data_IF_906514132732
#
_entry.id   IF_906514132732
#
_cell.length_a   1.000
_cell.length_b   1.000
_cell.length_c   1.000
_cell.angle_alpha   90.00
_cell.angle_beta   90.00
_cell.angle_gamma   90.00
#
_symmetry.space_group_name_H-M   'P 1'
#
loop_
_entity.id
_entity.type
_entity.pdbx_description
1 polymer ?
#
# COMPACT_ATOMS: atom_id res chain seq x y z
N UNK A 1 1.34 13.24 14.08
CA UNK A 1 -0.74 12.46 14.09
C UNK A 1 -0.32 11.25 14.10
N UNK A 2 -0.91 10.15 13.59
CA UNK A 2 -0.81 8.99 13.81
C UNK A 2 -2.14 9.19 12.89
N UNK A 3 -2.00 8.44 11.48
CA UNK A 3 -2.92 8.41 10.18
C UNK A 3 -2.95 6.66 10.16
N UNK A 4 -4.24 6.05 10.24
CA UNK A 4 -4.91 5.11 9.94
C UNK A 4 -5.47 4.44 8.69
N UNK A 5 -4.27 4.35 7.50
CA UNK A 5 -4.05 3.58 6.51
C UNK A 5 -4.94 2.50 6.18
N UNK A 6 -5.81 2.75 5.15
CA UNK A 6 -7.33 2.31 4.93
C UNK A 6 -8.14 1.79 5.39
N UNK A 7 -8.13 2.67 6.72
CA UNK A 7 -9.38 2.54 7.69
C UNK A 7 -10.22 3.71 7.22
N UNK A 8 -12.04 3.50 7.33
CA UNK A 8 -12.95 4.05 7.10
C UNK A 8 -13.19 4.60 8.23
N UNK A 9 -12.73 5.80 8.84
CA UNK A 9 -12.95 6.33 10.07
C UNK A 9 -13.45 8.00 9.39
N UNK A 10 -13.96 8.47 10.97
CA UNK A 10 -14.28 9.62 11.39
C UNK A 10 -13.10 10.87 10.69
N UNK A 11 -13.42 11.90 9.97
CA UNK A 11 -12.61 12.88 10.01
C UNK A 11 -11.72 13.49 10.73
N UNK A 12 -12.43 13.42 11.59
CA UNK A 12 -11.47 13.92 12.92
C UNK A 12 -10.62 12.72 13.72
N UNK A 13 -10.60 11.71 13.32
CA UNK A 13 -9.68 10.86 13.35
C UNK A 13 -8.68 9.85 12.23
N UNK A 14 -8.73 10.87 10.95
CA UNK A 14 -7.82 10.73 9.84
C UNK A 14 -6.48 10.66 10.09
N UNK A 15 -6.11 12.09 10.65
CA UNK A 15 -4.72 11.79 11.52
C UNK A 15 -3.78 12.89 10.72
N UNK A 16 -3.85 13.61 9.42
CA UNK A 16 -3.34 14.27 8.76
C UNK A 16 -3.66 16.10 9.25
N UNK A 17 -2.56 16.49 8.36
CA UNK A 17 -2.71 17.78 8.15
C UNK A 17 -3.88 18.42 8.31
N UNK A 18 -5.14 17.73 7.21
CA UNK A 18 -5.86 18.55 6.83
C UNK A 18 -7.24 18.04 7.98
N UNK A 19 -6.92 17.63 9.08
CA UNK A 19 -8.12 16.80 9.95
C UNK A 19 -7.82 17.49 11.14
N UNK A 20 -5.77 17.37 11.61
CA UNK A 20 -5.47 17.44 12.71
C UNK A 20 -4.62 18.09 13.16
N UNK A 21 -4.65 19.14 13.90
CA UNK A 21 -3.11 19.54 14.78
C UNK A 21 -1.99 18.48 15.37
N UNK A 22 -0.76 18.49 14.91
CA UNK A 22 -0.17 17.29 15.04
C UNK A 22 0.19 17.60 16.76
N UNK A 23 0.06 16.49 17.31
CA UNK A 23 0.24 16.41 18.57
C UNK A 23 2.00 16.29 19.17
N UNK A 24 2.30 17.14 19.78
CA UNK A 24 3.45 18.16 20.13
C UNK A 24 3.89 17.44 21.46
N UNK A 25 5.47 17.29 21.82
CA UNK A 25 6.14 16.22 22.70
C UNK A 25 5.54 16.19 24.02
N UNK A 26 4.91 15.15 24.61
CA UNK A 26 4.86 15.24 26.02
C UNK A 26 2.64 15.44 26.07
N UNK A 27 2.19 15.81 24.61
CA UNK A 27 0.91 15.81 24.51
C UNK A 27 0.23 14.86 24.29
N UNK A 28 -1.17 14.49 24.07
CA UNK A 28 -1.57 13.52 23.52
C UNK A 28 -3.24 13.79 22.90
N UNK A 29 -3.45 12.68 21.81
CA UNK A 29 -5.04 13.12 21.15
C UNK A 29 -5.68 11.45 21.48
N UNK A 30 -6.60 11.71 21.73
CA UNK A 30 -7.53 10.51 21.37
C UNK A 30 -8.29 10.34 20.40
N UNK A 31 -7.89 9.22 19.35
CA UNK A 31 -8.46 8.47 18.56
C UNK A 31 -9.90 7.67 18.56
N UNK A 32 -10.81 8.13 18.17
CA UNK A 32 -12.42 7.31 17.94
C UNK A 32 -12.61 6.09 16.92
N UNK A 33 -12.47 5.38 16.87
CA UNK A 33 -12.05 3.87 15.76
C UNK A 33 -13.58 3.00 15.67
N UNK A 34 -14.38 3.68 14.93
CA UNK A 34 -15.40 2.72 14.27
C UNK A 34 -14.85 1.74 13.53
N UNK A 35 -15.36 0.66 13.93
CA UNK A 35 -14.34 -0.69 12.83
C UNK A 35 -15.10 -1.20 12.27
N UNK A 36 -15.45 -0.84 10.65
CA UNK A 36 -16.21 -1.08 9.95
C UNK A 36 -15.61 -2.18 8.89
N UNK A 37 -14.50 -2.27 8.91
CA UNK A 37 -14.00 -3.08 7.52
C UNK A 37 -13.56 -4.22 7.85
N UNK A 38 -13.25 -5.52 7.45
CA UNK A 38 -12.01 -6.62 7.90
C UNK A 38 -10.97 -6.59 6.64
N UNK A 39 -10.17 -6.68 7.24
CA UNK A 39 -8.57 -6.33 6.22
C UNK A 39 -7.37 -6.42 6.93
N UNK A 40 -6.40 -6.21 6.26
CA UNK A 40 -5.02 -6.00 6.59
C UNK A 40 -5.21 -4.22 6.41
N UNK A 41 -5.16 -3.53 7.40
CA UNK A 41 -4.41 -2.12 7.50
C UNK A 41 -3.17 -1.90 8.02
N UNK A 42 -3.07 -0.52 8.24
CA UNK A 42 -1.20 -0.25 9.29
C UNK A 42 -1.74 1.00 9.39
N UNK A 43 -1.11 1.71 10.20
CA UNK A 43 -0.82 2.93 10.72
C UNK A 43 0.23 3.14 10.48
N UNK A 44 0.76 4.84 11.06
CA UNK A 44 1.86 5.43 10.35
C UNK A 44 1.33 6.75 10.64
N UNK A 45 2.87 7.66 10.93
CA UNK A 45 2.49 9.36 11.13
C UNK A 45 2.60 9.97 9.74
N UNK A 46 1.93 11.14 9.67
CA UNK A 46 1.41 11.88 8.88
C UNK A 46 2.06 13.35 8.72
N UNK A 47 3.08 13.25 9.26
CA UNK A 47 3.76 14.76 8.90
C UNK A 47 5.30 14.07 8.98
N UNK A 48 5.96 14.67 8.28
CA UNK A 48 7.38 14.10 8.35
C UNK A 48 7.52 12.94 7.94
N UNK A 49 6.55 11.96 7.27
CA UNK A 49 6.87 10.90 7.01
C UNK A 49 8.01 9.56 6.48
N UNK A 50 8.09 10.65 5.78
CA UNK A 50 10.00 9.85 5.11
C UNK A 50 11.03 9.81 6.52
N UNK A 51 11.28 10.90 7.10
CA UNK A 51 11.79 10.76 8.43
C UNK A 51 11.07 9.08 9.69
N UNK A 52 9.72 9.54 9.99
CA UNK A 52 9.86 9.21 11.54
C UNK A 52 8.90 7.53 10.93
N UNK A 53 9.05 7.22 9.48
CA UNK A 53 8.70 5.58 9.24
C UNK A 53 9.82 4.98 9.03
N UNK A 54 10.55 6.00 8.48
CA UNK A 54 12.01 5.17 8.51
C UNK A 54 12.53 4.96 9.98
N UNK A 55 12.53 5.31 11.24
CA UNK A 55 12.56 6.17 12.30
C UNK A 55 11.95 4.73 13.32
N UNK A 56 11.07 3.64 12.43
CA UNK A 56 10.54 2.35 12.89
C UNK A 56 8.77 2.81 13.27
N UNK A 57 8.40 4.39 13.39
CA UNK A 57 7.21 4.59 13.89
C UNK A 57 6.03 3.76 13.00
N UNK A 58 5.58 2.94 12.86
CA UNK A 58 4.87 2.04 11.90
C UNK A 58 3.95 0.85 12.54
N UNK A 59 2.92 0.42 12.59
CA UNK A 59 2.55 -1.25 12.49
C UNK A 59 1.13 -1.42 11.66
N UNK A 60 1.20 -2.70 11.46
CA UNK A 60 0.25 -3.05 11.03
C UNK A 60 -1.52 -3.12 12.01
N UNK A 61 -2.40 -3.06 11.15
CA UNK A 61 -3.61 -3.35 11.98
C UNK A 61 -4.54 -4.08 11.21
N UNK A 62 -4.48 -5.19 11.76
CA UNK A 62 -5.40 -6.21 11.34
C UNK A 62 -6.84 -6.54 11.99
N UNK A 63 -7.94 -6.54 10.97
CA UNK A 63 -9.21 -6.49 11.56
C UNK A 63 -9.68 -7.94 11.22
N UNK A 64 -10.08 -8.94 11.42
CA UNK A 64 -10.82 -10.43 10.88
C UNK A 64 -12.40 -10.25 11.32
N UNK A 65 -12.71 -10.66 9.93
CA UNK A 65 -14.13 -10.59 9.39
C UNK A 65 -14.81 -12.13 9.60
N UNK A 66 -16.01 -12.19 9.43
CA UNK A 66 -16.65 -13.49 9.41
C UNK A 66 -16.16 -14.33 8.61
N UNK A 67 -15.89 -13.77 7.22
CA UNK A 67 -15.30 -14.65 6.06
C UNK A 67 -14.02 -15.25 6.12
N UNK A 68 -13.46 -14.86 7.39
CA UNK A 68 -12.02 -15.74 7.41
C UNK A 68 -12.38 -16.64 8.26
N UNK A 69 -13.25 -17.40 9.10
CA UNK A 69 -13.54 -18.50 9.21
C UNK A 69 -13.79 -19.76 8.56
N UNK A 70 -14.16 -19.19 7.23
CA UNK A 70 -14.09 -20.39 5.70
C UNK A 70 -12.92 -20.40 5.08
N UNK A 71 -11.90 -19.60 5.28
CA UNK A 71 -10.37 -19.87 4.73
C UNK A 71 -9.15 -20.48 6.16
N UNK A 72 -9.74 -21.98 5.67
CA UNK A 72 -8.87 -22.80 6.68
C UNK A 72 -7.38 -23.04 6.21
N UNK A 73 -6.10 -22.59 7.09
CA UNK A 73 -5.15 -21.99 6.93
C UNK A 73 -4.72 -23.12 8.60
N UNK A 74 -2.88 -23.38 8.31
CA UNK A 74 -2.58 -24.15 9.26
C UNK A 74 -1.42 -22.83 10.24
N UNK A 75 -1.30 -21.39 9.47
CA UNK A 75 -0.86 -20.30 10.35
C UNK A 75 -1.87 -19.21 9.31
N UNK A 76 -2.05 -17.99 10.16
CA UNK A 76 -2.03 -16.66 9.72
C UNK A 76 -1.17 -15.90 10.14
N UNK A 77 0.16 -15.40 9.05
CA UNK A 77 1.13 -14.36 8.91
C UNK A 77 0.73 -12.89 8.72
N UNK A 78 1.32 -12.16 9.53
CA UNK A 78 1.37 -10.76 8.77
C UNK A 78 3.07 -10.37 8.47
N UNK A 79 3.37 -9.76 7.28
CA UNK A 79 4.74 -9.65 7.11
C UNK A 79 4.80 -7.95 6.68
N UNK A 80 5.38 -7.32 7.77
CA UNK A 80 5.50 -5.40 7.69
C UNK A 80 6.77 -6.04 6.45
N UNK A 81 6.97 -5.42 5.23
CA UNK A 81 8.26 -5.28 4.55
C UNK A 81 8.50 -3.97 4.17
N UNK A 82 9.84 -3.60 4.96
CA UNK A 82 11.12 -2.38 4.94
C UNK A 82 11.99 -2.33 4.81
N UNK A 83 12.59 -1.27 4.22
CA UNK A 83 14.18 -1.05 4.47
C UNK A 83 14.46 0.45 5.02
N UNK A 84 15.63 0.17 5.44
CA UNK A 84 16.03 1.20 6.48
C UNK A 84 17.96 1.23 5.71
N UNK A 85 18.42 2.59 5.77
CA UNK A 85 19.47 2.98 5.34
C UNK A 85 20.15 3.13 6.78
N UNK A 86 21.18 1.75 6.84
CA UNK A 86 22.49 2.11 8.10
C UNK A 86 23.34 2.85 7.18
N UNK A 87 24.73 3.76 8.33
CA UNK A 87 25.19 3.74 8.38
C UNK A 87 26.62 2.68 8.23
N UNK A 88 27.80 2.91 7.76
CA UNK A 88 28.79 1.95 8.17
C UNK A 88 29.06 1.44 9.96
N UNK A 89 28.46 2.71 10.67
CA UNK A 89 28.16 2.89 12.05
C UNK A 89 27.06 1.24 12.81
N UNK A 90 26.32 1.38 12.04
CA UNK A 90 25.09 0.49 12.03
C UNK A 90 24.21 1.34 12.30
N UNK A 91 24.34 2.80 12.33
CA UNK A 91 22.72 3.98 13.06
C UNK A 91 22.07 3.95 11.49
N UNK A 92 21.27 4.10 11.65
CA UNK A 92 20.24 5.10 10.96
C UNK A 92 20.82 6.20 10.60
N UNK A 93 20.96 6.34 9.17
CA UNK A 93 21.32 7.44 8.10
C UNK A 93 20.26 8.25 8.10
N UNK A 94 20.89 10.03 8.85
CA UNK A 94 20.11 11.16 8.82
C UNK A 94 20.04 12.01 7.89
N UNK A 95 20.67 11.30 6.41
CA UNK A 95 20.91 11.95 5.51
C UNK A 95 19.95 11.56 4.49
N UNK A 96 19.40 12.37 3.22
CA UNK A 96 18.44 12.05 2.49
C UNK A 96 19.49 12.64 1.23
N UNK A 97 19.79 11.58 0.43
CA UNK A 97 20.31 12.29 -0.83
C UNK A 97 19.45 12.72 -2.30
N UNK A 98 20.48 13.37 -3.28
CA UNK A 98 19.53 13.60 -4.23
C UNK A 98 18.83 12.65 -4.85
N UNK A 99 19.34 11.27 -5.14
CA UNK A 99 18.90 9.88 -5.72
C UNK A 99 17.45 9.48 -4.75
N UNK A 100 17.57 9.83 -3.15
CA UNK A 100 16.72 9.10 -2.68
C UNK A 100 15.64 10.32 -2.24
N UNK A 101 15.78 11.21 -2.96
CA UNK A 101 14.78 12.60 -3.29
C UNK A 101 14.14 12.53 -4.30
N UNK A 102 14.64 12.21 -5.78
CA UNK A 102 13.92 11.65 -6.93
C UNK A 102 13.49 10.23 -6.79
N UNK A 103 13.63 9.68 -6.34
CA UNK A 103 13.53 7.95 -6.48
C UNK A 103 12.66 7.43 -5.26
N UNK A 104 12.30 8.36 -3.96
CA UNK A 104 11.87 7.76 -2.88
C UNK A 104 12.94 7.09 -2.63
N UNK A 105 13.63 6.94 -1.22
CA UNK A 105 14.66 6.92 -0.28
C UNK A 105 14.39 4.78 -0.85
N UNK A 106 15.66 4.36 -1.02
CA UNK A 106 15.64 2.94 -1.06
C UNK A 106 16.90 2.38 0.36
N UNK A 107 16.37 1.91 1.44
CA UNK A 107 17.34 1.29 2.40
C UNK A 107 18.85 0.10 1.94
N UNK A 108 19.69 0.21 2.38
CA UNK A 108 20.51 -0.97 2.19
C UNK A 108 20.51 -2.21 3.05
N UNK A 109 20.04 -2.25 4.27
CA UNK A 109 19.00 -3.10 4.65
C UNK A 109 17.82 -3.47 4.76
N UNK A 110 17.28 -4.62 4.26
CA UNK A 110 15.82 -4.57 3.91
C UNK A 110 15.27 -5.88 5.04
N UNK A 111 14.14 -5.58 5.70
CA UNK A 111 13.79 -5.65 7.06
C UNK A 111 12.60 -6.29 6.58
N UNK A 112 11.95 -7.67 7.20
CA UNK A 112 10.63 -8.04 7.53
C UNK A 112 10.39 -8.41 8.86
N UNK A 113 8.59 -7.50 9.41
CA UNK A 113 8.79 -7.35 10.55
C UNK A 113 10.15 -6.70 11.50
N UNK A 114 10.31 -5.98 11.66
CA UNK A 114 11.93 -5.46 11.61
C UNK A 114 12.72 -5.99 12.04
N UNK A 115 12.97 -7.19 11.16
CA UNK A 115 14.53 -8.14 11.48
C UNK A 115 15.24 -8.56 10.22
N UNK A 116 16.43 -8.33 9.79
CA UNK A 116 17.02 -8.92 8.19
C UNK A 116 17.10 -9.95 8.40
N UNK A 117 16.88 -10.92 7.09
CA UNK A 117 17.45 -12.03 7.01
C UNK A 117 16.38 -12.93 7.98
N UNK A 118 15.33 -12.66 7.94
CA UNK A 118 14.14 -13.42 8.53
C UNK A 118 13.93 -14.83 8.61
N UNK A 119 13.97 -16.26 9.63
CA UNK A 119 13.77 -17.40 8.99
C UNK A 119 12.80 -17.69 10.44
N UNK A 120 11.94 -18.66 9.52
CA UNK A 120 11.25 -19.10 10.05
C UNK A 120 10.23 -20.96 9.45
N UNK A 121 9.94 -21.77 10.66
CA UNK A 121 9.16 -22.71 10.08
C UNK A 121 8.06 -22.38 9.86
N UNK A 122 7.19 -23.26 8.77
CA UNK A 122 5.95 -23.28 8.48
C UNK A 122 5.31 -24.22 9.44
N UNK A 123 4.24 -23.70 9.65
CA UNK A 123 3.57 -24.28 10.66
C UNK A 123 2.63 -25.92 10.36
N UNK A 124 2.97 -26.57 11.63
CA UNK A 124 2.45 -28.30 11.17
C UNK A 124 0.97 -28.14 11.19
N UNK A 125 0.25 -29.09 10.74
CA UNK A 125 -0.95 -28.89 9.97
C UNK A 125 -1.37 -29.05 8.83
N UNK A 126 -2.62 -28.66 8.04
CA UNK A 126 -2.87 -27.86 6.95
C UNK A 126 -1.90 -27.33 5.90
N UNK A 127 -1.21 -28.18 5.00
CA UNK A 127 -0.19 -27.79 3.99
C UNK A 127 -0.61 -26.16 3.47
N UNK A 128 -1.14 -25.17 3.93
CA UNK A 128 -1.66 -24.01 3.08
C UNK A 128 -1.19 -23.05 4.37
N UNK A 129 -1.22 -21.88 4.29
CA UNK A 129 -0.48 -21.00 5.46
C UNK A 129 -1.07 -19.29 4.65
N UNK A 130 -1.89 -18.58 5.52
CA UNK A 130 -2.19 -17.20 5.01
C UNK A 130 -1.71 -16.22 5.28
N UNK A 131 -0.71 -15.70 4.25
CA UNK A 131 0.02 -14.55 4.52
C UNK A 131 -0.15 -13.20 4.00
N UNK A 132 -0.18 -12.33 5.34
CA UNK A 132 -0.45 -10.90 4.61
C UNK A 132 0.49 -9.86 4.67
N UNK A 133 1.07 -9.11 3.60
CA UNK A 133 1.73 -7.99 3.42
C UNK A 133 1.29 -6.85 3.19
N UNK A 134 2.41 -6.39 3.95
CA UNK A 134 1.97 -4.52 4.29
C UNK A 134 3.55 -3.99 3.33
N UNK A 135 3.47 -3.46 2.58
CA UNK A 135 4.97 -2.50 2.22
C UNK A 135 4.54 -1.27 2.75
N UNK A 136 4.95 -0.71 4.01
CA UNK A 136 6.01 0.04 4.94
C UNK A 136 7.34 0.95 4.43
N UNK A 137 7.79 0.70 3.48
CA UNK A 137 8.92 1.51 2.65
C UNK A 137 8.35 2.60 2.06
N UNK A 138 9.33 3.59 2.28
CA UNK A 138 9.45 4.98 2.40
C UNK A 138 9.25 5.29 0.57
N UNK A 139 10.25 4.39 -0.14
CA UNK A 139 10.36 4.31 -1.85
C UNK A 139 10.45 2.99 -2.73
N UNK A 140 10.35 1.46 -1.30
CA UNK A 140 10.68 0.77 -2.59
C UNK A 140 9.49 -0.19 -2.97
N UNK A 141 9.55 -0.80 -3.70
CA UNK A 141 8.52 -1.32 -4.80
C UNK A 141 9.20 -2.82 -4.31
N UNK A 142 8.33 -3.90 -3.79
CA UNK A 142 8.70 -5.68 -3.73
C UNK A 142 7.88 -6.01 -4.54
N UNK A 143 9.01 -6.85 -5.19
CA UNK A 143 8.34 -7.41 -6.80
C UNK A 143 8.55 -9.17 -5.92
N UNK A 144 7.72 -9.98 -5.44
CA UNK A 144 7.91 -10.91 -4.35
C UNK A 144 7.47 -12.07 -5.63
N UNK A 145 8.86 -12.98 -5.10
CA UNK A 145 9.27 -14.24 -5.81
C UNK A 145 9.50 -15.58 -4.46
N UNK A 146 8.16 -16.93 -4.47
CA UNK A 146 8.84 -17.78 -3.53
C UNK A 146 9.38 -18.67 -4.14
N UNK A 147 9.33 -19.31 -5.52
CA UNK A 147 9.50 -19.98 -6.74
C UNK A 147 8.31 -21.15 -6.30
N UNK A 148 7.22 -20.52 -5.95
CA UNK A 148 6.06 -21.05 -5.71
C UNK A 148 4.74 -20.36 -6.59
N UNK A 149 3.59 -20.54 -6.48
CA UNK A 149 2.79 -19.42 -6.94
C UNK A 149 2.26 -19.13 -5.25
N UNK A 150 1.87 -17.73 -5.67
CA UNK A 150 0.67 -17.02 -4.90
C UNK A 150 -0.71 -17.34 -5.03
N UNK A 151 -1.83 -17.37 -4.42
CA UNK A 151 -2.81 -17.60 -4.49
C UNK A 151 -3.90 -16.36 -4.15
N UNK A 152 -3.76 -15.43 -4.40
CA UNK A 152 -3.98 -13.82 -4.09
C UNK A 152 -5.45 -13.84 -3.66
N UNK A 153 -6.06 -13.28 -2.06
CA UNK A 153 -7.66 -13.76 -2.25
C UNK A 153 -7.97 -12.82 -1.49
N UNK A 154 -6.80 -11.59 -1.59
CA UNK A 154 -7.40 -10.02 -0.70
C UNK A 154 -6.72 -8.55 -0.88
N UNK A 155 -6.75 -7.41 -1.08
CA UNK A 155 -5.89 -6.71 -1.28
C UNK A 155 -6.61 -5.57 -0.09
N UNK A 156 -5.90 -4.13 -0.17
CA UNK A 156 -5.84 -2.85 -0.03
C UNK A 156 -7.59 -3.35 1.34
N UNK A 157 -8.57 -2.96 0.53
CA UNK A 157 -9.86 -3.17 0.93
C UNK A 157 -10.39 -4.20 1.71
N UNK A 158 -9.60 -5.64 1.60
CA UNK A 158 -10.06 -6.85 2.07
C UNK A 158 -9.83 -8.02 1.06
N UNK A 159 -11.06 -8.94 1.24
CA UNK A 159 -11.08 -10.18 0.03
C UNK A 159 -11.40 -9.86 -1.59
N UNK A 160 -10.85 -9.89 -1.83
CA UNK A 160 -11.50 -10.17 -3.59
C UNK A 160 -12.17 -11.32 -4.11
N UNK A 161 -13.27 -10.68 -5.03
CA UNK A 161 -14.29 -11.69 -5.45
C UNK A 161 -14.10 -12.82 -6.28
N UNK A 162 -13.00 -13.02 -6.89
CA UNK A 162 -12.53 -13.83 -7.47
C UNK A 162 -10.81 -13.79 -7.57
N UNK A 163 -10.54 -14.92 -6.58
CA UNK A 163 -8.83 -14.89 -6.28
C UNK A 163 -8.20 -15.55 -7.17
N UNK A 164 -7.13 -15.32 -7.56
CA UNK A 164 -6.44 -15.65 -8.94
C UNK A 164 -4.72 -16.44 -8.38
N UNK A 165 -4.12 -16.91 -9.13
CA UNK A 165 -3.11 -17.33 -8.74
C UNK A 165 -1.52 -16.66 -9.76
N UNK A 166 -0.44 -16.23 -8.99
CA UNK A 166 0.49 -15.38 -9.70
C UNK A 166 1.93 -16.03 -9.00
N UNK A 167 3.02 -16.45 -9.90
CA UNK A 167 4.39 -16.42 -9.67
C UNK A 167 5.01 -15.41 -8.83
N UNK A 168 4.76 -14.11 -9.30
CA UNK A 168 5.30 -12.87 -9.10
C UNK A 168 4.21 -11.78 -8.19
N UNK A 169 4.40 -11.23 -7.21
CA UNK A 169 3.43 -10.27 -6.32
C UNK A 169 4.06 -9.02 -6.59
N UNK A 170 4.10 -7.52 -7.05
CA UNK A 170 4.11 -6.47 -7.09
C UNK A 170 3.40 -5.95 -6.00
N UNK A 171 4.08 -5.37 -4.86
CA UNK A 171 3.43 -4.66 -4.12
C UNK A 171 4.43 -3.37 -3.32
N UNK A 172 3.71 -2.34 -4.24
CA UNK A 172 4.28 -0.82 -4.01
C UNK A 172 4.10 0.16 -2.62
N UNK A 173 4.89 0.99 -2.42
CA UNK A 173 4.83 1.60 -1.34
C UNK A 173 2.98 2.04 -0.93
N UNK A 174 3.05 1.47 0.26
CA UNK A 174 1.23 1.74 1.06
C UNK A 174 0.44 0.63 0.58
N UNK A 175 0.32 -0.34 -0.36
CA UNK A 175 -0.16 -1.56 -0.62
C UNK A 175 -0.23 -2.40 0.22
N UNK A 176 -1.32 -3.41 -0.02
CA UNK A 176 -1.39 -4.60 0.94
C UNK A 176 -1.78 -5.87 0.16
N UNK A 177 -1.81 -6.80 0.37
CA UNK A 177 -1.92 -8.30 -0.36
C UNK A 177 -2.07 -9.22 0.40
N UNK A 178 -2.82 -10.18 0.59
CA UNK A 178 -3.33 -11.23 1.59
C UNK A 178 -3.34 -12.52 0.39
N UNK A 179 -2.50 -13.13 0.57
CA UNK A 179 -2.48 -14.77 -0.06
C UNK A 179 -2.48 -15.96 0.36
N UNK A 180 -3.08 -17.04 0.06
CA UNK A 180 -2.65 -18.38 0.43
C UNK A 180 -1.72 -18.98 -0.44
N UNK A 181 -0.36 -19.75 0.87
CA UNK A 181 0.71 -20.26 0.09
C UNK A 181 0.70 -21.77 0.58
N UNK A 182 0.78 -22.74 -0.77
CA UNK A 182 0.55 -23.66 0.16
C UNK A 182 2.35 -24.35 -0.20
N UNK A 183 2.72 -24.69 1.12
CA UNK A 183 3.64 -24.88 2.03
C UNK A 183 4.10 -26.73 1.70
N UNK A 184 3.51 -27.50 1.25
CA UNK A 184 4.03 -29.16 0.42
C UNK A 184 5.35 -29.21 -0.03
N UNK A 185 5.84 -30.14 0.52
CA UNK A 185 7.46 -30.32 0.44
C UNK A 185 7.93 -31.19 1.35
N UNK A 186 9.51 -31.47 1.71
CA UNK A 186 9.99 -32.59 2.18
C UNK A 186 10.31 -31.95 3.43
N UNK A 187 10.13 -32.37 4.56
CA UNK A 187 10.83 -32.33 6.23
C UNK A 187 12.02 -31.88 6.03
N UNK A 188 11.99 -30.04 6.32
CA UNK A 188 13.92 -29.25 5.96
C UNK A 188 13.85 -28.47 5.10
N UNK A 189 12.90 -28.98 4.20
CA UNK A 189 13.38 -28.09 2.66
C UNK A 189 12.82 -26.52 3.20
N UNK A 190 13.86 -25.79 2.15
CA UNK A 190 13.73 -24.58 2.63
C UNK A 190 13.15 -24.07 1.37
N UNK A 191 11.93 -22.80 1.07
CA UNK A 191 11.95 -21.77 0.45
C UNK A 191 12.41 -20.52 0.89
N UNK A 192 12.52 -19.48 -0.44
CA UNK A 192 13.35 -18.38 0.43
C UNK A 192 12.41 -17.01 -0.54
N UNK A 193 11.88 -16.47 0.22
CA UNK A 193 11.07 -15.64 -0.34
C UNK A 193 12.04 -14.31 -0.40
N UNK A 194 11.95 -13.92 -2.03
CA UNK A 194 13.11 -12.83 -2.41
C UNK A 194 11.96 -11.76 -3.31
N UNK A 195 12.95 -10.31 -3.18
CA UNK A 195 12.07 -9.45 -3.62
C UNK A 195 12.77 -9.38 -5.27
N UNK A 196 12.58 -9.66 -6.61
CA UNK A 196 13.05 -9.57 -7.59
C UNK A 196 12.92 -8.08 -8.23
N UNK A 197 14.18 -7.51 -9.61
CA UNK A 197 13.42 -6.85 -10.19
C UNK A 197 12.07 -6.15 -10.51
N UNK A 198 11.84 -4.76 -10.66
CA UNK A 198 10.41 -4.04 -11.00
C UNK A 198 10.76 -3.02 -11.64
N UNK A 199 11.43 -3.01 -13.00
CA UNK A 199 11.22 -1.59 -13.69
C UNK A 199 10.10 -0.43 -14.22
N UNK A 200 10.26 0.37 -12.85
CA UNK A 200 9.25 1.44 -12.34
C UNK A 200 9.66 2.90 -12.65
N UNK A 201 10.98 2.69 -13.87
CA UNK A 201 11.93 3.92 -14.40
C UNK A 201 12.91 4.93 -13.84
N UNK A 202 12.98 5.80 -14.52
CA UNK A 202 14.11 6.75 -13.72
C UNK A 202 15.39 6.01 -14.34
N UNK A 203 15.70 4.55 -15.23
CA UNK A 203 16.45 4.27 -15.28
C UNK A 203 17.05 3.11 -13.99
N UNK A 204 16.49 2.61 -13.04
CA UNK A 204 16.99 2.34 -11.71
C UNK A 204 17.42 1.23 -11.85
N UNK A 205 18.84 1.15 -11.49
CA UNK A 205 19.43 -0.34 -12.04
C UNK A 205 18.55 -1.55 -11.12
N UNK A 206 18.80 -2.44 -12.04
CA UNK A 206 18.62 -3.98 -11.18
C UNK A 206 19.60 -4.91 -10.56
N UNK A 207 19.72 -4.20 -8.94
CA UNK A 207 20.38 -4.98 -7.97
C UNK A 207 20.85 -6.34 -7.65
N UNK A 208 19.96 -7.12 -9.08
CA UNK A 208 19.73 -9.00 -8.24
C UNK A 208 18.45 -9.02 -7.72
N UNK A 209 18.16 -10.23 -7.53
CA UNK A 209 16.90 -10.90 -6.41
C UNK A 209 18.13 -10.66 -5.56
N UNK A 210 16.88 -9.96 -4.13
CA UNK A 210 17.20 -9.60 -3.10
C UNK A 210 16.51 -10.58 -1.91
N UNK A 211 17.14 -11.01 -0.98
CA UNK A 211 16.02 -12.11 -0.09
C UNK A 211 15.71 -11.55 1.19
N UNK A 212 14.27 -11.61 1.15
CA UNK A 212 13.40 -11.15 2.31
C UNK A 212 13.66 -11.97 3.54
N UNK A 213 13.31 -13.32 3.68
CA UNK A 213 13.54 -14.50 4.26
C UNK A 213 13.49 -16.02 4.34
N UNK A 214 13.55 -16.98 5.03
CA UNK A 214 13.25 -17.97 4.62
C UNK A 214 12.65 -18.82 5.39
N UNK A 215 11.65 -19.48 4.40
CA UNK A 215 10.83 -20.52 5.63
C UNK A 215 11.11 -21.89 5.21
N UNK A 216 11.16 -22.68 6.26
CA UNK A 216 11.74 -24.38 6.65
C UNK A 216 10.34 -24.79 6.75
N UNK A 217 9.90 -25.45 5.40
CA UNK A 217 9.18 -26.83 4.86
C UNK A 217 8.82 -27.59 6.91
N UNK A 218 7.58 -28.20 7.08
CA UNK A 218 7.70 -29.05 7.78
C UNK A 218 6.39 -30.09 7.43
N UNK A 219 6.02 -31.18 8.26
CA UNK A 219 5.29 -32.30 7.61
C UNK A 219 4.20 -31.95 8.01
N UNK A 220 3.04 -31.66 6.42
CA UNK A 220 1.84 -31.25 6.68
C UNK A 220 1.13 -32.09 5.75
N UNK A 221 -0.17 -31.86 6.86
CA UNK A 221 -1.54 -32.91 6.06
C UNK A 221 -2.12 -31.82 4.64
N UNK A 222 -2.68 -32.62 3.80
CA UNK A 222 -2.73 -32.03 2.37
C UNK A 222 -3.90 -30.58 2.62
N UNK A 223 -3.59 -29.65 1.66
CA UNK A 223 -4.13 -27.99 2.31
C UNK A 223 -5.74 -27.97 2.19
N UNK A 224 -6.77 -28.02 2.64
CA UNK A 224 -8.04 -28.17 2.60
C UNK A 224 -8.68 -27.36 1.87
N UNK A 225 -9.81 -27.65 1.79
CA UNK A 225 -10.50 -27.45 0.50
C UNK A 225 -10.74 -25.91 0.10
N UNK A 226 -10.37 -25.13 -0.57
CA UNK A 226 -10.85 -23.48 -0.84
C UNK A 226 -12.58 -23.13 -0.50
N UNK A 227 -12.62 -22.27 0.00
CA UNK A 227 -13.73 -21.39 0.02
C UNK A 227 -14.59 -21.97 -1.69
N UNK A 228 -16.30 -21.53 -1.64
CA UNK A 228 -16.81 -21.74 -3.02
C UNK A 228 -17.38 -19.68 -2.86
N UNK A 229 -17.36 -19.33 -2.05
CA UNK A 229 -17.73 -18.44 -1.76
C UNK A 229 -16.69 -16.95 -0.82
N UNK A 230 -16.28 -15.97 -2.08
CA UNK A 230 -14.92 -15.07 -1.62
C UNK A 230 -15.80 -13.60 -1.34
N UNK A 231 -14.81 -12.74 -1.50
CA UNK A 231 -15.55 -11.12 -1.09
C UNK A 231 -16.44 -10.66 -1.87
N UNK A 232 -17.65 -10.10 -1.39
CA UNK A 232 -18.43 -9.78 -1.77
C UNK A 232 -18.90 -8.22 -2.16
N UNK A 233 -17.53 -7.71 -2.81
CA UNK A 233 -17.28 -6.24 -3.60
C UNK A 233 -18.72 -6.08 -4.79
N UNK A 234 -19.66 -5.39 -4.24
CA UNK A 234 -20.18 -4.57 -5.55
C UNK A 234 -19.34 -3.90 -6.43
N UNK A 235 -19.70 -3.37 -7.15
CA UNK A 235 -19.16 -2.35 -8.62
C UNK A 235 -19.76 -1.63 -8.30
N UNK A 236 -18.59 -0.26 -8.42
CA UNK A 236 -19.15 1.66 -7.60
C UNK A 236 -20.50 1.43 -9.08
N UNK A 237 -21.22 2.06 -9.01
CA UNK A 237 -22.22 2.36 -10.06
C UNK A 237 -21.84 3.45 -10.61
N UNK A 238 -21.66 3.72 -11.84
CA UNK A 238 -21.61 4.95 -12.52
C UNK A 238 -22.19 4.76 -13.87
N UNK A 239 -22.41 5.76 -14.96
CA UNK A 239 -22.89 6.04 -16.06
C UNK A 239 -21.74 6.90 -17.19
N UNK A 240 -22.55 7.43 -18.08
CA UNK A 240 -22.26 8.52 -18.80
C UNK A 240 -22.26 10.03 -18.69
N UNK A 241 -22.98 10.22 -17.62
CA UNK A 241 -23.24 11.31 -17.06
C UNK A 241 -22.28 11.31 -15.53
N UNK A 242 -22.02 10.76 -15.18
CA UNK A 242 -21.37 10.69 -13.67
C UNK A 242 -20.12 11.73 -14.03
N UNK A 243 -19.38 12.82 -13.10
CA UNK A 243 -18.49 13.44 -13.45
C UNK A 243 -16.64 12.30 -13.87
N UNK A 244 -16.26 12.44 -14.71
CA UNK A 244 -14.56 12.53 -15.01
C UNK A 244 -13.84 13.88 -14.10
N UNK A 245 -12.83 13.60 -13.46
CA UNK A 245 -11.76 14.89 -13.11
C UNK A 245 -10.17 14.04 -13.13
N UNK A 246 -10.04 14.78 -13.90
CA UNK A 246 -8.48 14.44 -14.38
C UNK A 246 -7.19 15.25 -13.21
N UNK A 247 -6.39 14.05 -13.06
CA UNK A 247 -5.49 14.65 -11.92
C UNK A 247 -3.44 14.46 -13.05
N UNK A 248 -3.05 15.41 -13.05
CA UNK A 248 -1.65 15.14 -13.78
C UNK A 248 -0.31 15.14 -12.49
N UNK A 249 0.14 14.16 -12.55
CA UNK A 249 1.70 13.86 -11.67
C UNK A 249 2.72 14.37 -12.75
N UNK A 250 3.23 15.04 -11.99
CA UNK A 250 4.45 15.77 -12.68
C UNK A 250 5.22 16.15 -11.49
N UNK A 251 6.89 15.54 -12.05
CA UNK A 251 8.31 15.80 -11.63
C UNK A 251 9.00 17.31 -12.60
N UNK A 252 9.23 18.39 -11.68
CA UNK A 252 10.09 19.11 -11.65
C UNK A 252 11.47 18.97 -10.96
N UNK A 253 12.04 18.30 -11.88
CA UNK A 253 13.74 17.97 -11.49
C UNK A 253 14.80 19.09 -11.86
N UNK A 254 14.35 20.22 -12.38
CA UNK A 254 15.22 21.08 -12.73
C UNK A 254 16.35 21.66 -12.29
N UNK A 255 15.80 21.47 -10.93
CA UNK A 255 16.95 21.90 -10.03
C UNK A 255 16.83 20.42 -8.95
N UNK A 256 18.36 19.67 -9.47
CA UNK A 256 18.24 18.11 -8.74
C UNK A 256 18.40 17.98 -7.20
N UNK A 257 18.97 19.21 -6.80
CA UNK A 257 19.06 19.04 -5.00
C UNK A 257 17.78 19.00 -4.13
N UNK A 258 16.63 19.46 -5.21
CA UNK A 258 15.77 20.57 -4.61
C UNK A 258 14.42 19.74 -5.76
N UNK A 259 13.92 19.04 -5.91
CA UNK A 259 12.64 17.80 -6.83
C UNK A 259 11.79 18.62 -6.50
N UNK A 260 10.63 19.17 -6.99
CA UNK A 260 9.54 19.36 -6.72
C UNK A 260 8.52 18.52 -7.25
N UNK A 261 7.62 18.08 -6.45
CA UNK A 261 6.41 16.87 -7.54
C UNK A 261 5.27 16.99 -6.97
N UNK A 262 4.21 17.12 -7.55
CA UNK A 262 3.07 18.21 -8.04
C UNK A 262 2.09 17.13 -8.83
N UNK A 263 0.77 17.98 -8.59
CA UNK A 263 -0.47 16.90 -8.59
C UNK A 263 -1.29 18.46 -9.46
N UNK A 264 -1.58 18.52 -10.50
CA UNK A 264 -2.01 19.53 -11.57
C UNK A 264 -1.15 20.40 -11.38
N UNK A 265 0.30 20.66 -11.41
CA UNK A 265 0.69 21.53 -11.15
C UNK A 265 0.95 22.52 -10.26
N UNK A 266 0.55 21.99 -8.68
CA UNK A 266 0.10 22.42 -7.53
C UNK A 266 1.14 21.52 -6.78
N UNK A 267 1.71 21.77 -5.62
CA UNK A 267 2.66 21.59 -5.03
C UNK A 267 1.94 21.81 -3.23
N UNK A 268 1.86 20.87 -2.45
CA UNK A 268 1.53 20.86 -1.36
C UNK A 268 2.65 21.74 0.04
N UNK A 269 2.00 22.82 0.35
CA UNK A 269 1.00 22.68 0.94
C UNK A 269 -0.04 24.13 0.65
N UNK A 270 0.84 24.23 -1.04
CA UNK A 270 -0.14 25.74 -2.04
C UNK A 270 -1.10 25.10 -2.41
N UNK A 271 -1.96 23.98 -2.35
CA UNK A 271 -3.36 23.41 -3.12
C UNK A 271 -4.97 23.58 -3.03
N UNK A 272 -4.90 23.76 -4.38
CA UNK A 272 -6.79 23.73 -4.15
C UNK A 272 -7.43 22.67 -3.95
N UNK A 273 -8.10 22.91 -2.50
CA UNK A 273 -8.71 21.53 -2.29
C UNK A 273 -10.24 21.47 -3.32
N UNK A 274 -9.96 20.36 -3.75
CA UNK A 274 -10.82 19.40 -4.01
C UNK A 274 -12.38 19.32 -3.17
N UNK A 275 -13.34 20.34 -4.05
CA UNK A 275 -14.60 20.47 -3.33
C UNK A 275 -15.46 18.85 -3.87
N UNK A 276 -16.06 17.93 -3.19
CA UNK A 276 -17.07 17.26 -3.30
C UNK A 276 -18.39 17.23 -2.59
N UNK A 277 -19.01 16.00 -2.92
CA UNK A 277 -20.21 15.86 -1.98
C UNK A 277 -20.34 14.48 -1.36
N UNK A 278 -20.60 14.17 -0.16
CA UNK A 278 -20.75 12.62 0.51
C UNK A 278 -21.52 12.05 -0.37
N UNK A 279 -22.02 10.89 -0.93
CA UNK A 279 -22.40 10.04 -1.19
C UNK A 279 -22.52 9.83 -3.11
N UNK A 280 -21.84 10.98 -3.61
CA UNK A 280 -21.54 11.31 -4.50
C UNK A 280 -20.36 10.19 -5.20
N UNK A 281 -20.70 9.78 -6.17
CA UNK A 281 -19.50 9.01 -7.59
C UNK A 281 -19.12 10.24 -8.22
N UNK A 282 -17.67 10.14 -8.47
CA UNK A 282 -16.58 10.42 -9.64
C UNK A 282 -15.65 8.90 -10.40
N UNK A 283 -15.42 9.60 -11.48
CA UNK A 283 -14.28 8.67 -12.19
C UNK A 283 -13.32 9.51 -12.34
N UNK A 284 -11.98 9.74 -11.54
CA UNK A 284 -10.71 9.81 -11.39
C UNK A 284 -9.77 9.26 -12.62
N UNK A 285 -9.12 10.36 -13.00
CA UNK A 285 -8.39 9.63 -14.25
C UNK A 285 -6.66 10.05 -13.80
N UNK A 286 -5.97 9.43 -13.38
CA UNK A 286 -4.45 9.70 -13.07
C UNK A 286 -3.63 9.41 -13.93
N UNK A 287 -3.11 10.52 -14.80
CA UNK A 287 -2.34 10.58 -15.72
C UNK A 287 -1.00 11.35 -14.97
N UNK A 288 -0.02 9.86 -15.48
CA UNK A 288 1.30 10.10 -15.01
C UNK A 288 2.17 10.33 -16.23
N UNK A 289 2.39 11.32 -15.69
CA UNK A 289 3.30 12.41 -17.22
C UNK A 289 5.04 12.28 -17.13
N UNK A 290 5.49 11.61 -15.84
CA UNK A 290 6.58 11.47 -15.00
C UNK A 290 7.15 10.10 -15.95
N UNK A 291 8.79 9.69 -15.70
CA UNK A 291 9.37 9.14 -16.20
C UNK A 291 9.28 7.72 -15.14
N UNK A 292 8.38 8.02 -13.99
CA UNK A 292 8.62 6.68 -13.01
C UNK A 292 7.07 6.32 -12.26
N UNK A 293 7.36 5.04 -11.78
CA UNK A 293 5.69 4.86 -11.48
C UNK A 293 5.47 5.36 -10.41
N UNK A 294 4.64 5.92 -9.57
CA UNK A 294 3.76 6.77 -8.38
C UNK A 294 2.85 5.72 -8.00
N UNK A 295 3.22 5.11 -6.55
CA UNK A 295 2.00 4.75 -5.94
C UNK A 295 0.64 5.84 -5.33
N UNK A 296 -0.47 6.14 -5.75
CA UNK A 296 -1.42 6.62 -5.80
C UNK A 296 -2.33 6.32 -4.50
N UNK A 297 -2.71 7.43 -3.18
CA UNK A 297 -3.21 7.09 -2.10
C UNK A 297 -4.31 7.95 -2.20
N UNK A 298 -5.31 7.37 -1.79
CA UNK A 298 -6.61 8.06 -1.46
C UNK A 298 -7.24 7.76 -0.17
N UNK A 299 -7.04 8.77 0.91
CA UNK A 299 -7.72 8.43 2.33
C UNK A 299 -8.98 8.45 2.75
N UNK A 300 -9.45 7.56 3.99
CA UNK A 300 -10.89 7.77 4.13
C UNK A 300 -11.98 6.62 3.27
N UNK A 301 -11.39 6.67 1.86
CA UNK A 301 -12.45 5.65 1.38
C UNK A 301 -11.73 4.97 0.00
N UNK A 302 -12.39 4.00 0.03
CA UNK A 302 -12.08 3.37 -1.50
C UNK A 302 -12.39 3.51 -2.00
N UNK A 303 -11.49 3.22 -3.61
CA UNK A 303 -12.05 2.99 -5.08
C UNK A 303 -11.83 1.23 -5.53
N UNK A 304 -12.62 1.34 -6.77
CA UNK A 304 -12.39 0.56 -7.93
C UNK A 304 -11.42 1.12 -9.52
N UNK A 305 -10.24 0.28 -9.17
CA UNK A 305 -9.55 0.42 -10.65
C UNK A 305 -10.72 -0.15 -12.00
N UNK A 306 -10.30 0.71 -12.65
CA UNK A 306 -11.11 0.64 -14.00
C UNK A 306 -9.89 0.19 -15.10
N UNK A 307 -10.53 -0.48 -16.07
CA UNK A 307 -9.92 -0.84 -17.79
C UNK A 307 -10.30 0.52 -18.68
N UNK A 308 -9.45 -0.17 -19.82
CA UNK A 308 -9.56 1.40 -20.62
C UNK A 308 -10.69 1.37 -21.35
N UNK A 309 -11.87 -0.02 -20.84
CA UNK A 309 -13.51 0.26 -21.37
C UNK A 309 -13.98 0.77 -20.30
N UNK A 310 -13.56 1.61 -19.17
CA UNK A 310 -13.84 1.93 -18.04
C UNK A 310 -14.75 0.87 -17.32
N UNK A 311 -14.70 -0.56 -17.17
CA UNK A 311 -14.65 -1.63 -16.91
C UNK A 311 -14.47 -1.81 -15.25
N UNK A 312 -14.89 -2.04 -14.39
CA UNK A 312 -13.81 -2.40 -13.06
C UNK A 312 -13.02 -3.52 -13.68
N UNK A 313 -11.73 -3.62 -13.02
CA UNK A 313 -10.73 -4.57 -13.04
C UNK A 313 -11.05 -5.76 -12.67
N UNK A 314 -10.60 -7.25 -13.37
CA UNK A 314 -11.16 -8.51 -12.27
C UNK A 314 -9.43 -8.67 -11.53
N UNK A 315 -9.90 -9.40 -10.34
CA UNK A 315 -10.91 -9.40 -9.83
C UNK A 315 -11.34 -7.81 -8.93
N UNK A 316 -12.80 -7.75 -8.67
CA UNK A 316 -13.39 -6.77 -8.16
C UNK A 316 -12.55 -6.62 -6.42
N UNK A 317 -12.16 -5.67 -5.96
CA UNK A 317 -12.31 -5.44 -4.69
C UNK A 317 -11.50 -4.08 -4.85
N UNK A 318 -11.64 -3.54 -3.67
CA UNK A 318 -11.45 -2.07 -3.42
C UNK A 318 -10.24 -1.69 -2.85
N UNK A 319 -9.97 -0.84 -3.37
CA UNK A 319 -8.35 -0.08 -3.13
C UNK A 319 -8.31 1.14 -3.10
N UNK A 320 -7.46 1.16 -1.86
CA UNK A 320 -6.95 3.01 -1.52
C UNK A 320 -5.89 3.44 -1.46
N UNK A 321 -4.88 2.46 -2.44
CA UNK A 321 -3.04 2.80 -2.94
C UNK A 321 -3.52 2.06 -4.27
N UNK A 322 -2.81 2.52 -5.36
CA UNK A 322 -2.32 2.02 -6.53
C UNK A 322 -1.63 2.17 -7.13
N UNK A 323 -0.98 1.77 -8.19
CA UNK A 323 0.78 2.01 -8.61
C UNK A 323 -0.13 2.39 -10.15
N UNK A 324 0.52 3.76 -10.37
CA UNK A 324 0.44 4.22 -11.42
C UNK A 324 1.67 4.34 -12.64
N UNK A 325 1.42 3.75 -13.57
CA UNK A 325 2.55 3.64 -13.82
C UNK A 325 3.51 4.52 -14.65
N UNK A 326 4.67 4.82 -14.93
CA UNK A 326 4.99 5.68 -15.82
C UNK A 326 4.59 6.12 -17.18
N UNK A 327 4.15 7.30 -17.82
CA UNK A 327 3.65 7.61 -18.99
C UNK A 327 2.31 6.90 -19.12
N UNK A 328 1.51 6.89 -18.05
CA UNK A 328 0.34 5.90 -18.73
C UNK A 328 -0.72 6.76 -17.99
N UNK A 329 -2.30 6.41 -17.84
CA UNK A 329 -3.74 7.20 -17.43
C UNK A 329 -3.96 5.95 -16.64
N UNK A 330 -4.13 6.08 -15.52
CA UNK A 330 -4.59 5.32 -14.71
C UNK A 330 -6.29 5.67 -14.20
N UNK A 331 -7.23 5.00 -14.89
CA UNK A 331 -8.55 5.39 -14.46
C UNK A 331 -9.17 4.89 -12.81
N UNK A 332 -9.94 5.36 -12.04
CA UNK A 332 -10.68 4.69 -11.02
C UNK A 332 -12.00 5.08 -10.65
N UNK A 333 -12.87 4.56 -10.13
CA UNK A 333 -14.45 4.97 -9.53
C UNK A 333 -13.84 4.65 -8.19
N UNK A 334 -14.77 6.17 -7.39
CA UNK A 334 -15.05 6.78 -6.23
C UNK A 334 -15.98 6.89 -5.66
N UNK A 335 -16.80 6.49 -4.37
CA UNK A 335 -18.06 7.20 -4.00
C UNK A 335 -17.04 7.83 -2.97
N UNK A 336 -17.71 9.21 -2.75
CA UNK A 336 -16.99 9.99 -0.84
C UNK A 336 -18.02 9.19 0.09
N UNK A 337 -17.23 9.12 0.67
CA UNK A 337 -17.75 8.96 2.23
C UNK A 337 -18.22 9.97 2.97
N UNK A 338 -17.51 10.07 4.72
CA UNK A 338 -17.56 10.75 5.57
C UNK A 338 -16.97 12.46 5.38
N UNK A 339 -18.13 13.19 5.33
CA UNK A 339 -17.61 14.65 5.50
C UNK A 339 -16.56 15.33 5.68
N UNK A 340 -15.89 16.12 5.77
CA UNK A 340 -14.53 16.47 5.90
C UNK A 340 -13.73 16.91 4.98
N UNK A 341 -11.99 17.19 5.59
CA UNK A 341 -10.91 17.67 4.84
C UNK A 341 -10.04 16.04 4.97
N UNK A 342 -9.84 15.50 3.55
CA UNK A 342 -9.30 14.40 3.40
C UNK A 342 -7.93 14.74 2.45
N UNK A 343 -6.95 14.04 2.52
CA UNK A 343 -6.07 13.78 1.25
C UNK A 343 -5.89 12.30 0.43
N UNK A 344 -5.20 13.50 -0.33
CA UNK A 344 -4.66 11.84 -1.73
C UNK A 344 -2.97 12.06 -1.62
N UNK A 345 -2.37 11.37 -2.17
CA UNK A 345 -0.71 11.73 -2.33
C UNK A 345 -0.31 10.40 -3.01
N UNK A 346 0.91 10.52 -3.56
CA UNK A 346 1.92 9.74 -3.83
C UNK A 346 2.40 8.81 -2.51
N UNK A 347 2.57 8.01 -2.37
CA UNK A 347 2.61 7.05 -1.15
C UNK A 347 4.70 6.96 -1.12
N UNK A 348 5.01 7.44 -2.56
CA UNK A 348 6.64 7.29 -2.17
C UNK A 348 7.02 9.00 -1.04
N UNK A 349 7.13 7.97 0.02
CA UNK A 349 7.15 9.52 1.43
C UNK A 349 8.00 10.52 0.91
N UNK A 350 9.01 10.44 0.17
CA UNK A 350 9.93 11.68 -0.65
C UNK A 350 9.15 12.55 -1.46
N UNK A 351 8.19 12.18 -2.26
CA UNK A 351 7.72 12.24 -3.06
C UNK A 351 6.50 13.57 -2.19
N UNK A 352 5.66 12.70 -1.69
CA UNK A 352 4.57 13.20 -0.81
C UNK A 352 5.50 14.66 -0.19
N UNK A 353 6.52 14.73 0.80
CA UNK A 353 7.14 15.13 1.50
C UNK A 353 7.57 16.46 0.41
N UNK A 354 7.58 16.45 -0.87
CA UNK A 354 7.91 17.82 -1.74
C UNK A 354 7.12 18.06 -2.64
N UNK A 355 5.63 17.68 -2.05
CA UNK A 355 4.61 18.47 -2.75
C UNK A 355 3.46 17.79 -3.49
N UNK A 356 3.78 16.62 -3.61
CA UNK A 356 2.76 15.00 -4.49
C UNK A 356 1.94 14.80 -3.59
N UNK A 357 1.34 15.85 -3.02
CA UNK A 357 -0.25 15.80 -2.11
C UNK A 357 -0.89 16.35 -2.46
N UNK A 358 -2.34 16.18 -2.54
CA UNK A 358 -3.91 17.54 -2.83
C UNK A 358 -4.77 16.95 -1.46
N UNK A 359 -5.90 17.94 -1.34
CA UNK A 359 -7.26 17.71 -0.61
C UNK A 359 -7.94 18.17 -1.12
N UNK A 360 -8.84 17.05 -0.70
CA UNK A 360 -10.15 16.90 -1.06
C UNK A 360 -11.09 17.31 0.20
N UNK A 361 -11.82 17.96 -0.04
CA UNK A 361 -13.24 18.83 1.16
C UNK A 361 -14.59 18.47 0.77
N UNK A 362 -15.13 17.22 1.34
CA UNK A 362 -16.19 16.67 0.82
C UNK A 362 -17.58 17.57 2.02
N UNK A 363 -18.39 17.82 1.03
CA UNK A 363 -19.14 18.31 1.98
C UNK A 363 -20.99 17.67 2.23
N UNK A 364 -21.36 17.72 3.49
CA UNK A 364 -22.61 16.82 3.41
C UNK A 364 -23.13 16.73 2.01
#
# INVERSE_FOLDING_TARGET
>A
TIHWHGLRVANSSDGTSASQIPVQPNESFDYDLEIIDSGLFWYHPHMHGDVQIEAGLYAPFLVHGPADAAIEVSADRVFVLDDVKLESSGKLSTRTDTLDLMLGRQGNVIMVNGREKAAFSAAVGNGRERWRFVNSANGRYFNLELGRPFFVIGWDGGLVNAPYETDRLLIAPGERYEVLVDLDGEDGEKLVLRTVHYDRGHNIPDPGPIELFTVTLRPAAPAAPLPTTWGQTAPIAFDATTPRRRFVLEEDDSVPASPVFTINTEAFPNVTPLNVRAGNVEVWEIENLAEMDHPFHLHGMFFQVLDANEQPIAPLALKDTVNVPQETTLKFAVRYGEPGRWMFHCHILEHAERGMMGELAVAP
#
